data_IF_553818891432
#
_entry.id   IF_553818891432
#
_cell.length_a   1.000
_cell.length_b   1.000
_cell.length_c   1.000
_cell.angle_alpha   90.00
_cell.angle_beta   90.00
_cell.angle_gamma   90.00
#
_symmetry.space_group_name_H-M   'P 1'
#
loop_
_entity.id
_entity.type
_entity.pdbx_description
1 polymer ?
#
# COMPACT_ATOMS: atom_id res chain seq x y z
N UNK A 1 46.85 15.07 20.13
CA UNK A 1 45.81 15.81 20.51
C UNK A 1 45.39 15.49 18.90
N UNK A 2 44.27 14.70 18.91
CA UNK A 2 43.36 14.96 17.28
C UNK A 2 41.93 15.10 17.78
N UNK A 3 41.54 16.25 16.66
CA UNK A 3 39.99 16.91 16.85
C UNK A 3 39.01 15.95 15.98
N UNK A 4 38.14 15.69 15.90
CA UNK A 4 36.89 15.05 15.38
C UNK A 4 36.44 15.66 14.00
N UNK A 5 36.58 15.25 12.68
CA UNK A 5 36.10 15.58 11.31
C UNK A 5 34.60 15.57 12.00
N UNK A 6 33.75 16.31 11.52
CA UNK A 6 32.22 16.51 11.84
C UNK A 6 31.85 15.68 10.19
N UNK A 7 30.85 14.96 10.23
CA UNK A 7 29.77 14.66 9.17
C UNK A 7 28.87 15.03 8.57
N UNK A 8 28.51 15.85 7.89
CA UNK A 8 27.83 16.80 7.47
C UNK A 8 26.38 15.73 6.92
N UNK A 9 25.06 15.67 7.51
CA UNK A 9 24.38 14.83 7.33
C UNK A 9 22.98 15.86 6.15
N UNK A 10 23.12 15.50 4.70
CA UNK A 10 22.10 16.74 3.91
C UNK A 10 20.86 15.99 4.11
N UNK A 11 19.97 16.73 4.52
CA UNK A 11 18.28 16.08 4.73
C UNK A 11 17.68 16.78 3.45
N UNK A 12 17.56 15.32 2.05
CA UNK A 12 16.79 16.04 0.89
C UNK A 12 15.25 15.71 1.22
N UNK A 13 14.63 17.29 0.79
CA UNK A 13 13.66 16.90 0.97
C UNK A 13 12.88 16.57 0.31
N UNK A 14 12.22 15.30 -0.31
CA UNK A 14 11.16 14.73 -2.04
C UNK A 14 10.03 15.66 -2.12
N UNK A 15 9.91 16.43 -2.67
CA UNK A 15 8.71 16.92 -3.01
C UNK A 15 7.68 16.03 -4.22
N UNK A 16 6.44 14.68 -3.79
CA UNK A 16 6.22 14.53 -4.15
C UNK A 16 4.99 14.86 -5.06
N UNK A 17 4.82 14.43 -6.20
CA UNK A 17 4.43 15.41 -7.95
C UNK A 17 2.68 15.30 -7.84
N UNK A 18 1.50 16.07 -7.72
CA UNK A 18 0.35 15.60 -8.15
C UNK A 18 0.37 15.09 -9.49
N UNK A 19 0.09 13.62 -9.75
CA UNK A 19 -0.43 13.30 -11.10
C UNK A 19 -1.67 13.38 -11.35
N UNK A 20 -2.53 14.20 -12.69
CA UNK A 20 -3.95 14.58 -13.00
C UNK A 20 -4.03 13.44 -14.06
N UNK A 21 -4.85 12.16 -13.30
CA UNK A 21 -5.26 11.50 -14.65
C UNK A 21 -7.09 11.38 -14.46
N UNK A 22 -7.15 12.27 -15.90
CA UNK A 22 -8.28 12.52 -16.06
C UNK A 22 -8.64 11.20 -16.91
N UNK A 23 -9.97 10.73 -16.40
CA UNK A 23 -10.66 9.83 -16.91
C UNK A 23 -11.77 10.06 -17.40
N UNK A 24 -12.45 9.66 -18.09
CA UNK A 24 -13.74 10.21 -18.83
C UNK A 24 -14.74 9.19 -18.82
N UNK A 25 -15.93 9.73 -18.53
CA UNK A 25 -17.58 9.06 -18.72
C UNK A 25 -17.77 7.50 -18.76
N UNK A 26 -18.81 6.86 -18.18
CA UNK A 26 -19.85 6.42 -18.58
C UNK A 26 -20.27 6.80 -17.34
N UNK A 27 -21.63 6.95 -17.56
CA UNK A 27 -22.90 7.24 -16.74
C UNK A 27 -23.61 5.53 -17.50
N UNK A 28 -24.20 4.42 -16.54
CA UNK A 28 -25.44 4.31 -16.12
C UNK A 28 -26.05 4.70 -14.95
N UNK A 29 -26.45 5.33 -14.40
CA UNK A 29 -28.06 4.51 -13.09
C UNK A 29 -27.94 3.50 -12.19
N UNK A 30 -27.55 4.07 -10.59
CA UNK A 30 -28.93 4.06 -9.88
C UNK A 30 -28.73 4.61 -8.59
N UNK A 31 -30.19 5.10 -8.60
CA UNK A 31 -31.14 5.10 -7.43
C UNK A 31 -30.48 6.04 -6.20
N UNK A 32 -30.74 7.42 -6.13
CA UNK A 32 -30.91 7.95 -5.05
C UNK A 32 -31.89 7.66 -4.21
N UNK A 33 -31.80 6.51 -3.10
CA UNK A 33 -32.13 6.60 -1.96
C UNK A 33 -32.05 7.97 -1.41
N UNK A 34 -32.83 8.67 -1.47
CA UNK A 34 -32.97 9.89 -0.27
C UNK A 34 -33.65 9.41 0.63
N UNK A 35 -32.45 9.29 1.74
CA UNK A 35 -33.17 9.31 2.95
C UNK A 35 -34.25 10.42 4.16
N UNK A 36 -35.01 10.30 3.56
CA UNK A 36 -36.41 11.25 4.20
C UNK A 36 -36.13 11.23 5.31
N UNK A 37 -35.38 11.42 6.26
CA UNK A 37 -36.11 11.90 7.51
C UNK A 37 -37.33 11.93 7.93
N UNK A 38 -37.84 11.06 8.87
CA UNK A 38 -39.58 10.86 9.18
C UNK A 38 -39.79 12.54 9.54
N UNK A 39 -40.22 13.64 9.21
CA UNK A 39 -40.79 14.28 10.04
C UNK A 39 -42.41 13.69 10.10
N UNK A 40 -42.20 13.38 11.70
CA UNK A 40 -43.34 13.37 12.71
C UNK A 40 -43.83 14.43 13.34
N UNK A 41 -44.86 14.80 12.89
CA UNK A 41 -44.95 16.34 13.62
C UNK A 41 -46.21 17.04 13.04
N UNK A 42 -47.49 16.44 13.08
CA UNK A 42 -48.96 17.00 12.64
C UNK A 42 -48.67 18.61 12.71
N UNK A 43 -48.93 19.62 12.18
CA UNK A 43 -48.81 20.80 11.65
C UNK A 43 -50.14 20.99 11.13
N UNK A 44 -51.39 21.41 11.24
CA UNK A 44 -52.81 21.70 10.87
C UNK A 44 -52.41 22.55 9.93
N UNK A 45 -53.07 22.41 8.56
CA UNK A 45 -52.90 23.14 7.51
C UNK A 45 -53.86 24.43 8.02
N UNK A 46 -53.37 25.44 8.95
CA UNK A 46 -53.83 27.06 9.27
C UNK A 46 -54.03 27.58 7.90
N UNK A 47 -55.18 27.31 7.06
CA UNK A 47 -55.78 28.50 6.26
C UNK A 47 -55.67 30.07 6.85
N UNK A 48 -54.34 30.29 6.33
CA UNK A 48 -54.09 32.04 7.04
C UNK A 48 -54.30 32.67 5.42
N UNK A 49 -55.76 33.03 5.70
CA UNK A 49 -56.64 34.45 4.83
C UNK A 49 -55.08 35.79 4.42
N UNK A 50 -54.74 35.25 3.47
CA UNK A 50 -54.20 35.87 2.34
C UNK A 50 -55.18 37.25 2.35
N UNK A 51 -55.11 37.97 3.15
CA UNK A 51 -55.27 39.15 3.03
C UNK A 51 -54.17 39.92 2.55
N UNK A 52 -54.60 41.23 1.91
CA UNK A 52 -53.37 41.58 1.30
C UNK A 52 -52.27 42.15 2.36
N UNK A 53 -51.12 41.84 2.82
CA UNK A 53 -50.75 42.59 3.79
C UNK A 53 -50.07 43.31 3.33
N UNK A 54 -50.18 44.81 3.57
CA UNK A 54 -49.54 45.89 2.60
C UNK A 54 -47.79 46.10 2.17
N UNK A 55 -47.75 46.17 0.90
CA UNK A 55 -46.13 45.70 0.72
C UNK A 55 -44.87 46.31 1.67
N UNK A 56 -45.48 47.25 2.62
CA UNK A 56 -45.08 47.87 3.33
C UNK A 56 -44.10 47.51 4.13
N UNK A 57 -45.54 46.41 5.06
CA UNK A 57 -45.01 45.32 5.85
C UNK A 57 -44.23 44.30 5.37
N UNK A 58 -44.52 44.16 4.51
CA UNK A 58 -43.46 42.78 3.48
C UNK A 58 -42.11 43.26 3.38
N UNK A 59 -41.80 44.46 3.16
CA UNK A 59 -40.68 45.33 2.83
C UNK A 59 -39.89 46.21 4.35
N UNK A 60 -40.95 45.96 5.31
CA UNK A 60 -40.58 46.49 6.63
C UNK A 60 -40.10 45.35 7.38
N UNK A 61 -40.35 43.98 7.20
CA UNK A 61 -39.82 42.87 7.67
C UNK A 61 -38.32 42.95 7.36
N UNK A 62 -37.64 42.59 8.39
CA UNK A 62 -36.46 42.60 8.82
C UNK A 62 -35.84 40.90 8.50
N UNK A 63 -35.43 40.72 7.84
CA UNK A 63 -34.91 39.20 7.23
C UNK A 63 -33.79 39.16 8.84
N UNK A 64 -34.15 37.49 9.07
CA UNK A 64 -33.40 37.08 10.38
C UNK A 64 -32.04 37.21 9.70
N UNK A 65 -31.01 37.20 10.90
CA UNK A 65 -29.39 37.33 10.16
C UNK A 65 -29.01 36.31 10.08
N UNK A 66 -28.57 36.31 8.95
CA UNK A 66 -27.94 34.93 8.10
C UNK A 66 -26.55 34.10 9.24
N UNK A 67 -26.17 33.20 10.04
CA UNK A 67 -25.07 32.94 10.29
C UNK A 67 -24.61 31.93 9.59
N UNK A 68 -23.66 33.00 8.41
CA UNK A 68 -23.07 31.90 6.97
C UNK A 68 -21.81 31.26 7.91
N UNK A 69 -21.27 31.13 8.90
CA UNK A 69 -20.27 30.02 9.63
C UNK A 69 -20.96 29.11 9.71
N UNK A 70 -22.08 29.09 10.64
CA UNK A 70 -22.69 27.91 10.84
C UNK A 70 -23.51 27.18 9.74
N UNK A 71 -23.81 27.74 8.81
CA UNK A 71 -24.94 27.00 7.48
C UNK A 71 -23.56 26.72 6.47
N UNK A 72 -22.77 27.30 5.85
CA UNK A 72 -21.53 26.99 4.76
C UNK A 72 -20.52 26.89 5.29
N UNK A 73 -19.99 27.18 6.23
CA UNK A 73 -18.04 27.05 6.80
C UNK A 73 -17.95 25.63 7.41
N UNK A 74 -18.68 25.65 8.24
CA UNK A 74 -18.68 24.86 9.30
C UNK A 74 -18.87 23.22 8.08
N UNK A 75 -20.03 23.21 7.91
CA UNK A 75 -20.42 21.77 7.14
C UNK A 75 -18.78 21.19 6.12
N UNK A 76 -18.32 22.49 5.82
CA UNK A 76 -17.02 22.37 4.58
C UNK A 76 -15.67 21.74 5.54
N UNK A 77 -15.51 22.86 6.61
CA UNK A 77 -14.74 22.34 7.32
C UNK A 77 -14.25 20.72 8.03
N UNK A 78 -15.82 20.36 8.28
CA UNK A 78 -16.42 18.84 8.78
C UNK A 78 -15.97 17.98 7.35
N UNK A 79 -16.55 18.42 6.43
CA UNK A 79 -16.02 17.33 5.34
C UNK A 79 -14.53 17.43 5.18
N UNK A 80 -13.83 18.89 5.27
CA UNK A 80 -12.46 18.73 4.86
C UNK A 80 -12.06 18.00 5.76
N UNK A 81 -11.84 18.12 7.09
CA UNK A 81 -11.35 16.99 8.72
C UNK A 81 -11.82 15.73 7.83
N UNK A 82 -13.11 15.28 7.45
CA UNK A 82 -12.77 14.01 7.26
C UNK A 82 -12.05 13.47 5.79
N UNK A 83 -12.37 13.99 5.01
CA UNK A 83 -11.32 13.75 4.05
C UNK A 83 -10.05 13.54 4.28
N UNK A 84 -9.49 14.46 4.89
CA UNK A 84 -7.81 14.10 5.59
C UNK A 84 -7.71 13.05 6.58
N UNK A 85 -8.98 12.58 7.22
CA UNK A 85 -8.85 11.76 7.98
C UNK A 85 -8.95 10.26 7.30
N UNK A 86 -9.98 10.24 6.37
CA UNK A 86 -10.11 9.12 5.16
C UNK A 86 -8.90 8.45 4.34
N UNK A 87 -8.17 9.99 3.49
CA UNK A 87 -7.00 9.74 3.34
C UNK A 87 -5.84 8.99 4.08
N UNK A 88 -5.67 9.46 5.38
CA UNK A 88 -4.82 8.88 6.43
C UNK A 88 -5.03 7.55 6.44
N UNK A 89 -6.45 7.42 6.92
CA UNK A 89 -6.26 5.85 6.90
C UNK A 89 -6.49 4.92 5.64
N UNK A 90 -6.74 5.42 4.82
CA UNK A 90 -6.46 4.67 3.34
C UNK A 90 -4.92 4.18 3.14
N UNK A 91 -4.10 5.08 3.37
CA UNK A 91 -2.83 5.44 3.12
C UNK A 91 -2.28 4.14 4.15
N UNK A 92 -2.85 4.14 5.45
CA UNK A 92 -2.21 3.43 6.33
C UNK A 92 -2.43 1.57 6.26
N UNK A 93 -3.97 1.96 5.56
CA UNK A 93 -3.87 0.14 5.11
C UNK A 93 -3.76 -0.10 4.17
N UNK A 94 -3.09 0.64 3.09
CA UNK A 94 -2.41 0.22 1.88
C UNK A 94 -1.06 -0.18 2.73
N UNK A 95 0.01 0.84 2.84
CA UNK A 95 1.13 0.21 3.92
C UNK A 95 0.92 -1.11 4.11
N UNK A 96 -0.08 -1.23 5.03
CA UNK A 96 -0.13 -2.70 5.38
C UNK A 96 -0.49 -3.69 4.92
N UNK A 97 -1.02 -3.67 3.56
CA UNK A 97 -1.58 -5.13 2.80
C UNK A 97 0.09 -4.67 1.56
N UNK A 98 0.65 -3.81 1.35
CA UNK A 98 1.95 -3.85 1.28
C UNK A 98 3.15 -4.63 1.80
N UNK A 99 2.92 -4.04 3.42
CA UNK A 99 4.20 -4.87 4.25
C UNK A 99 3.92 -6.62 4.15
N UNK A 100 2.75 -6.57 4.56
CA UNK A 100 2.06 -8.46 4.55
C UNK A 100 2.42 -9.21 3.50
N UNK A 101 2.00 -8.21 2.14
CA UNK A 101 2.60 -9.31 1.00
C UNK A 101 3.97 -9.53 0.22
N UNK A 102 4.74 -8.33 1.36
CA UNK A 102 5.91 -8.20 0.98
C UNK A 102 6.47 -9.10 1.93
N UNK A 103 6.40 -9.30 2.87
CA UNK A 103 6.87 -10.38 3.70
C UNK A 103 6.32 -11.92 3.50
N UNK A 104 4.97 -11.69 3.20
CA UNK A 104 4.40 -12.82 2.47
C UNK A 104 5.81 -13.58 1.44
N UNK A 105 5.67 -12.70 0.48
CA UNK A 105 6.47 -13.16 -0.84
C UNK A 105 8.33 -13.51 -0.10
N UNK A 106 8.46 -12.78 0.43
CA UNK A 106 9.72 -12.84 1.03
C UNK A 106 10.26 -13.71 1.94
N UNK A 107 9.12 -15.05 3.08
CA UNK A 107 8.94 -15.72 3.53
C UNK A 107 9.27 -16.81 2.41
N UNK A 108 8.36 -16.74 1.41
CA UNK A 108 7.75 -18.25 0.88
C UNK A 108 9.12 -19.25 0.10
N UNK A 109 9.69 -18.11 -0.81
CA UNK A 109 11.14 -18.71 -1.31
C UNK A 109 11.64 -19.29 -0.27
N UNK A 110 12.35 -18.85 0.88
CA UNK A 110 12.93 -19.83 1.73
C UNK A 110 12.13 -20.84 2.61
N UNK A 111 11.02 -20.68 2.84
CA UNK A 111 10.45 -22.18 3.37
C UNK A 111 10.79 -23.05 2.75
N UNK A 112 9.84 -22.80 0.75
CA UNK A 112 9.85 -23.63 -0.56
C UNK A 112 11.29 -24.15 -0.64
N UNK A 113 12.58 -23.12 -0.33
CA UNK A 113 14.12 -24.20 -0.65
C UNK A 113 14.08 -24.95 0.51
N UNK A 114 13.88 -24.70 2.05
CA UNK A 114 13.84 -25.50 3.35
C UNK A 114 13.22 -26.36 3.20
N UNK A 115 11.92 -26.69 2.44
CA UNK A 115 11.37 -28.20 2.35
C UNK A 115 11.79 -29.07 1.61
N UNK A 116 12.39 -28.41 0.12
CA UNK A 116 13.10 -29.26 -1.16
C UNK A 116 14.84 -29.65 -0.20
N UNK A 117 15.38 -29.09 0.62
CA UNK A 117 16.35 -29.49 1.13
C UNK A 117 16.23 -30.78 2.23
N UNK A 118 15.07 -30.55 2.85
CA UNK A 118 14.79 -31.72 3.61
C UNK A 118 14.12 -32.99 2.76
N UNK A 119 13.80 -32.67 1.91
CA UNK A 119 13.26 -33.80 1.03
C UNK A 119 14.41 -34.35 0.19
N UNK A 120 15.59 -34.02 0.16
CA UNK A 120 16.69 -33.98 -0.62
C UNK A 120 17.15 -35.34 0.20
N UNK A 121 17.98 -34.38 1.42
CA UNK A 121 18.36 -35.20 2.82
C UNK A 121 17.61 -36.17 3.20
N UNK A 122 16.10 -36.10 3.52
CA UNK A 122 15.60 -37.88 3.81
C UNK A 122 16.18 -38.47 2.47
N UNK A 123 15.62 -38.24 1.00
CA UNK A 123 16.48 -39.25 0.06
C UNK A 123 17.40 -40.02 0.41
N UNK A 124 18.23 -38.75 0.36
CA UNK A 124 20.00 -39.70 0.83
C UNK A 124 19.83 -40.35 1.79
N UNK A 125 19.19 -40.45 2.90
CA UNK A 125 19.63 -41.22 4.10
C UNK A 125 19.05 -42.77 3.60
N UNK A 126 17.64 -42.48 3.39
CA UNK A 126 17.19 -43.67 2.32
C UNK A 126 18.02 -44.26 1.42
N UNK A 127 18.87 -43.59 0.90
CA UNK A 127 19.82 -44.49 -0.54
C UNK A 127 20.87 -45.11 0.49
N UNK A 128 21.58 -44.21 1.05
CA UNK A 128 22.30 -44.83 2.01
C UNK A 128 22.31 -45.78 2.88
N UNK A 129 20.70 -46.15 3.40
CA UNK A 129 20.43 -47.46 3.97
C UNK A 129 20.17 -48.46 3.43
N UNK A 130 19.66 -48.11 1.60
CA UNK A 130 19.84 -49.33 1.03
C UNK A 130 21.06 -49.72 0.34
N UNK A 131 22.08 -48.68 0.79
CA UNK A 131 23.54 -49.31 0.03
C UNK A 131 23.91 -49.83 1.03
N UNK A 132 23.58 -49.71 2.56
CA UNK A 132 24.27 -49.91 3.46
C UNK A 132 23.78 -51.59 3.69
N UNK A 133 22.76 -52.11 3.48
CA UNK A 133 21.88 -53.27 3.39
C UNK A 133 22.37 -54.06 2.17
N UNK A 134 22.51 -53.68 1.19
CA UNK A 134 22.78 -54.57 -0.28
C UNK A 134 24.88 -55.06 -0.17
N UNK A 135 25.50 -54.51 0.99
CA UNK A 135 27.02 -54.87 1.23
C UNK A 135 27.86 -54.06 0.17
N UNK A 136 27.61 -53.21 -0.35
CA UNK A 136 27.89 -52.89 -1.49
C UNK A 136 28.76 -51.54 -1.09
N UNK A 137 29.82 -51.33 -0.02
CA UNK A 137 30.07 -50.01 0.74
C UNK A 137 32.07 -50.41 -0.07
N UNK A 138 32.18 -49.19 -1.00
CA UNK A 138 33.30 -48.41 -1.17
C UNK A 138 33.03 -46.92 -1.43
N UNK A 139 31.41 -46.52 -0.64
CA UNK A 139 32.02 -44.96 -0.38
C UNK A 139 32.57 -44.95 0.98
N UNK A 140 33.73 -44.81 0.73
CA UNK A 140 34.92 -43.70 1.52
C UNK A 140 34.26 -42.44 0.95
N UNK A 141 33.11 -41.45 1.59
CA UNK A 141 32.91 -40.44 1.02
C UNK A 141 34.35 -39.43 1.39
N UNK A 142 35.21 -39.83 2.02
CA UNK A 142 36.65 -39.05 2.05
C UNK A 142 37.16 -38.86 0.52
N UNK A 143 37.28 -39.57 -0.46
CA UNK A 143 37.48 -39.73 -1.54
C UNK A 143 37.23 -38.69 -2.63
N UNK A 144 35.23 -38.17 -2.40
CA UNK A 144 34.46 -37.98 -3.95
C UNK A 144 35.50 -36.41 -4.09
N UNK A 145 35.42 -36.16 -5.56
CA UNK A 145 36.17 -34.70 -5.45
C UNK A 145 35.08 -33.64 -5.40
N UNK A 146 35.36 -32.71 -4.70
CA UNK A 146 34.56 -31.36 -4.74
C UNK A 146 33.21 -30.80 -5.64
N UNK A 147 33.73 -31.61 -6.88
CA UNK A 147 32.78 -30.84 -7.85
C UNK A 147 31.14 -30.18 -7.86
N UNK A 148 30.98 -31.12 -7.46
CA UNK A 148 29.51 -31.06 -6.93
C UNK A 148 28.75 -29.70 -6.36
N UNK A 149 29.44 -29.51 -5.34
CA UNK A 149 29.19 -28.50 -4.95
C UNK A 149 29.30 -27.33 -5.06
N UNK A 150 31.03 -27.25 -5.85
CA UNK A 150 30.97 -25.96 -6.32
C UNK A 150 30.15 -25.46 -7.76
N UNK A 151 29.69 -26.57 -8.50
CA UNK A 151 28.97 -26.55 -9.34
C UNK A 151 27.69 -25.87 -9.02
N UNK A 152 26.91 -26.29 -8.21
CA UNK A 152 25.63 -25.65 -7.37
C UNK A 152 25.73 -23.88 -7.51
N UNK A 153 26.98 -23.93 -6.46
CA UNK A 153 27.27 -22.40 -5.73
C UNK A 153 27.75 -21.84 -6.87
N UNK A 154 27.95 -21.60 -7.89
CA UNK A 154 28.50 -20.96 -9.32
C UNK A 154 27.40 -20.35 -10.05
N UNK A 155 26.50 -21.30 -10.22
CA UNK A 155 25.10 -21.24 -10.85
C UNK A 155 23.97 -20.27 -10.04
N UNK A 156 24.39 -20.44 -9.19
CA UNK A 156 23.76 -19.23 -8.19
C UNK A 156 24.38 -17.61 -7.98
N UNK A 157 25.52 -17.73 -8.29
CA UNK A 157 26.26 -16.63 -7.71
C UNK A 157 26.37 -15.86 -9.11
N UNK A 158 26.02 -16.51 -10.26
CA UNK A 158 25.93 -16.17 -11.78
C UNK A 158 24.76 -15.29 -11.90
N UNK A 159 23.67 -15.59 -11.66
CA UNK A 159 22.21 -15.10 -11.55
C UNK A 159 22.26 -14.15 -10.37
N UNK A 160 22.91 -14.29 -9.14
CA UNK A 160 22.99 -13.12 -8.33
C UNK A 160 23.65 -11.83 -8.90
N UNK A 161 24.50 -12.07 -9.86
CA UNK A 161 25.51 -10.93 -10.15
C UNK A 161 24.88 -10.74 -11.44
N UNK A 162 23.85 -11.12 -12.50
CA UNK A 162 23.25 -10.89 -13.54
C UNK A 162 21.82 -9.66 -12.65
N UNK A 163 21.24 -10.21 -11.71
CA UNK A 163 20.28 -9.55 -11.01
C UNK A 163 20.82 -8.37 -10.33
N UNK A 164 21.97 -8.35 -9.76
CA UNK A 164 22.62 -7.25 -9.35
C UNK A 164 23.15 -6.15 -10.14
N UNK A 165 23.53 -6.64 -11.67
CA UNK A 165 24.14 -5.64 -12.62
C UNK A 165 22.49 -5.20 -13.26
N UNK A 166 21.43 -5.68 -13.54
CA UNK A 166 20.38 -5.18 -13.67
C UNK A 166 19.74 -3.93 -13.47
N UNK A 167 19.69 -3.53 -11.81
CA UNK A 167 19.64 -3.15 -11.28
C UNK A 167 20.37 -1.91 -11.09
N UNK A 168 21.75 -2.21 -11.00
CA UNK A 168 22.24 -1.16 -10.74
C UNK A 168 22.42 -0.38 -12.63
N UNK A 169 21.92 -0.93 -13.47
CA UNK A 169 21.64 -0.17 -14.54
C UNK A 169 20.35 0.57 -14.65
N UNK A 170 19.09 -0.10 -14.31
CA UNK A 170 18.46 0.67 -13.69
C UNK A 170 18.34 1.62 -12.59
N UNK A 171 19.05 1.70 -12.01
CA UNK A 171 19.02 2.45 -10.76
C UNK A 171 20.04 3.83 -11.36
N UNK A 172 21.35 3.50 -12.45
CA UNK A 172 22.11 4.57 -12.92
C UNK A 172 20.55 5.26 -14.28
N UNK A 173 19.74 4.34 -14.75
CA UNK A 173 19.20 5.22 -15.74
C UNK A 173 18.00 6.20 -15.05
N UNK A 174 17.80 5.94 -13.76
CA UNK A 174 16.63 6.35 -13.16
C UNK A 174 17.22 7.78 -12.79
N UNK A 175 18.03 8.11 -12.06
CA UNK A 175 18.92 8.52 -11.20
C UNK A 175 19.79 9.97 -12.60
N UNK A 176 19.54 9.56 -13.65
CA UNK A 176 20.39 10.33 -14.75
C UNK A 176 22.40 10.36 -13.59
N UNK A 177 22.78 9.92 -13.13
CA UNK A 177 24.17 9.70 -12.23
C UNK A 177 24.80 8.64 -13.28
N UNK A 178 24.40 8.26 -14.81
CA UNK A 178 25.43 7.80 -15.73
C UNK A 178 25.55 8.73 -16.95
N UNK A 179 27.54 8.26 -16.85
CA UNK A 179 28.02 8.45 -18.03
C UNK A 179 27.73 8.86 -18.97
#
# INVERSE_FOLDING_TARGET
>A
MSTPSKVSTTTATATATTTSSQVKASDPGDTSTVSSTPRDGTSKPSQQQHRDRPLTEIIGQTFPSFDHHSIVVKPFEEESARDIAFSQELSAMLLDVMLETHAWASARPKHESQVAVQKFEKKISQVMEVEKEQGASPFSLQSLPSVIFVLFTEQTRERLNEFVGRMKTALAALTGLGL
#
